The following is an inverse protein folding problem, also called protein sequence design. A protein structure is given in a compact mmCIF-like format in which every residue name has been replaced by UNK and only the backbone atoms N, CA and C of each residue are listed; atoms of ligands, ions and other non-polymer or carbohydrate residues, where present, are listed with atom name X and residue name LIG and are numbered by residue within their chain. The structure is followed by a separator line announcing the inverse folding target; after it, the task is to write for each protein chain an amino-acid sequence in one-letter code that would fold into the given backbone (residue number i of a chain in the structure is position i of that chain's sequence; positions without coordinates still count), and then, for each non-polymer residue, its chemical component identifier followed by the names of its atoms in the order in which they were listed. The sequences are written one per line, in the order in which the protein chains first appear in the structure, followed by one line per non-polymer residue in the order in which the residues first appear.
data_IF_712947746722
#
_entry.id   IF_712947746722
#
_cell.length_a   1.000
_cell.length_b   1.000
_cell.length_c   1.000
_cell.angle_alpha   90.00
_cell.angle_beta   90.00
_cell.angle_gamma   90.00
#
_symmetry.space_group_name_H-M   'P 1'
#
loop_
_entity.id
_entity.type
_entity.pdbx_description
1 polymer ?
#
# COMPACT_ATOMS: atom_id res chain seq x y z
N UNK A 1 1.02 -2.29 -18.62
CA UNK A 1 1.32 -0.41 -18.83
C UNK A 1 2.25 -0.94 -17.07
N UNK A 2 3.15 -0.44 -16.92
CA UNK A 2 3.67 0.51 -15.93
C UNK A 2 3.00 0.77 -14.82
N UNK A 3 2.79 1.19 -13.54
CA UNK A 3 2.10 2.39 -12.92
C UNK A 3 2.92 3.35 -13.06
N UNK A 4 2.78 4.46 -12.85
CA UNK A 4 3.48 5.79 -12.60
C UNK A 4 3.17 6.47 -11.46
N UNK A 5 3.84 7.22 -10.80
CA UNK A 5 3.66 8.24 -10.08
C UNK A 5 2.09 9.22 -10.20
N UNK A 6 1.94 9.73 -11.39
CA UNK A 6 0.91 10.44 -11.98
C UNK A 6 -0.28 10.00 -12.54
N UNK A 7 -0.21 8.73 -12.49
CA UNK A 7 -1.54 7.11 -12.25
C UNK A 7 -2.81 7.17 -10.67
N UNK A 8 -2.19 8.19 -10.09
CA UNK A 8 -2.96 8.27 -8.57
C UNK A 8 -2.52 9.54 -8.19
N UNK A 9 -3.31 9.89 -6.96
CA UNK A 9 -3.36 11.48 -6.43
C UNK A 9 -2.38 11.37 -5.24
N UNK A 10 -1.47 13.04 -4.89
CA UNK A 10 -0.64 12.94 -3.86
C UNK A 10 -1.99 13.51 -3.53
N UNK A 11 -1.51 12.93 -1.60
CA UNK A 11 -2.24 12.97 -0.77
C UNK A 11 -1.24 14.36 0.49
N UNK A 12 -2.56 14.95 1.09
CA UNK A 12 -1.64 16.19 2.03
C UNK A 12 -0.90 15.71 3.20
N UNK A 13 -0.75 14.04 3.26
CA UNK A 13 0.01 13.37 4.12
C UNK A 13 0.99 12.92 3.80
N UNK A 14 2.45 13.64 3.70
CA UNK A 14 4.14 13.05 2.83
C UNK A 14 4.49 12.09 2.97
N UNK A 15 4.37 11.04 4.24
CA UNK A 15 4.78 9.50 4.18
C UNK A 15 4.12 8.34 3.58
N UNK A 16 2.66 9.21 3.15
CA UNK A 16 2.10 8.21 2.47
C UNK A 16 2.71 8.23 0.62
N UNK A 17 2.66 9.37 0.65
CA UNK A 17 3.09 9.81 -1.28
C UNK A 17 4.17 8.92 -0.96
N UNK A 18 5.29 9.07 -0.23
CA UNK A 18 6.76 8.24 -0.40
C UNK A 18 6.54 6.57 -0.49
N UNK A 19 6.22 6.02 0.96
CA UNK A 19 5.36 4.98 0.70
C UNK A 19 4.67 4.26 -0.68
N UNK A 20 3.47 4.78 -1.19
CA UNK A 20 3.16 4.31 -2.42
C UNK A 20 3.73 4.46 -3.65
N UNK A 21 4.71 5.82 -3.54
CA UNK A 21 5.74 5.51 -4.31
C UNK A 21 6.81 4.34 -4.71
N UNK A 22 7.11 4.02 -3.46
CA UNK A 22 7.98 2.85 -3.41
C UNK A 22 7.09 1.58 -3.60
N UNK A 23 6.09 1.61 -2.95
CA UNK A 23 5.32 0.03 -3.37
C UNK A 23 5.01 0.17 -4.42
N UNK A 24 4.63 1.17 -5.90
CA UNK A 24 4.80 1.21 -7.43
C UNK A 24 5.66 0.93 -7.78
N UNK A 25 7.09 1.04 -7.57
CA UNK A 25 8.75 0.80 -7.53
C UNK A 25 8.39 -0.75 -7.50
N UNK A 26 8.13 -1.14 -6.22
CA UNK A 26 8.73 -2.63 -6.27
C UNK A 26 7.50 -3.31 -7.31
N UNK A 27 6.16 -2.98 -6.88
CA UNK A 27 5.34 -4.01 -7.71
C UNK A 27 5.71 -3.95 -9.48
N UNK A 28 5.84 -2.77 -9.86
CA UNK A 28 6.71 -2.52 -11.62
C UNK A 28 7.59 -3.34 -11.37
N UNK A 29 8.97 -3.99 -10.76
CA UNK A 29 9.93 -4.16 -10.59
C UNK A 29 9.80 -6.02 -10.60
N UNK A 30 8.27 -6.28 -9.79
CA UNK A 30 8.28 -7.73 -9.99
C UNK A 30 6.97 -8.02 -10.91
N UNK A 31 6.72 -7.20 -11.98
CA UNK A 31 5.94 -7.36 -12.68
C UNK A 31 7.02 -7.58 -13.94
N UNK A 32 7.94 -6.45 -13.78
CA UNK A 32 9.27 -6.72 -15.22
C UNK A 32 9.99 -8.13 -15.10
N UNK A 33 10.15 -8.37 -13.89
CA UNK A 33 10.88 -9.53 -13.87
C UNK A 33 10.48 -10.88 -14.41
N UNK A 34 9.43 -11.12 -14.03
CA UNK A 34 7.87 -11.87 -14.09
C UNK A 34 7.84 -12.09 -15.95
N UNK A 35 7.67 -11.29 -16.49
CA UNK A 35 7.87 -11.12 -18.14
C UNK A 35 8.94 -11.06 -18.40
N UNK A 36 10.29 -10.84 -17.69
CA UNK A 36 11.62 -11.03 -18.63
C UNK A 36 12.08 -12.12 -18.36
N UNK A 37 11.44 -13.45 -17.37
CA UNK A 37 11.80 -14.23 -16.97
C UNK A 37 13.03 -14.30 -15.94
N UNK A 38 13.72 -13.13 -15.44
CA UNK A 38 14.58 -12.98 -14.44
C UNK A 38 14.04 -12.61 -12.73
N UNK A 39 12.88 -13.24 -12.72
CA UNK A 39 11.74 -13.59 -11.55
C UNK A 39 12.42 -13.96 -10.22
N UNK A 40 12.30 -13.55 -9.30
CA UNK A 40 12.84 -13.98 -8.14
C UNK A 40 12.01 -13.76 -6.55
N UNK A 41 11.68 -15.02 -5.88
CA UNK A 41 10.70 -14.96 -5.05
C UNK A 41 10.83 -13.82 -3.82
N UNK A 42 12.07 -12.83 -4.07
CA UNK A 42 12.77 -11.91 -3.51
C UNK A 42 11.83 -10.53 -3.60
N UNK A 43 11.76 -10.00 -5.37
CA UNK A 43 10.74 -9.39 -5.99
C UNK A 43 9.60 -9.07 -5.30
N UNK A 44 8.88 -10.48 -5.08
CA UNK A 44 7.68 -10.29 -4.25
C UNK A 44 7.76 -10.22 -3.15
N UNK A 45 8.48 -11.19 -2.03
CA UNK A 45 8.60 -10.91 -1.01
C UNK A 45 8.91 -9.38 -0.36
N UNK A 46 9.79 -8.39 -1.21
CA UNK A 46 10.05 -7.21 -0.93
C UNK A 46 8.62 -6.32 -0.77
N UNK A 47 7.97 -6.45 -2.22
CA UNK A 47 6.39 -5.89 -2.06
C UNK A 47 5.47 -5.73 -0.89
N UNK A 48 5.57 -7.44 -0.61
CA UNK A 48 4.99 -8.17 0.62
C UNK A 48 5.05 -7.00 1.82
N UNK A 49 6.74 -7.11 1.92
CA UNK A 49 6.87 -6.80 3.28
C UNK A 49 6.90 -5.28 3.22
N UNK A 50 7.17 -4.35 2.35
CA UNK A 50 6.91 -3.17 2.12
C UNK A 50 5.35 -2.87 2.57
N UNK A 51 4.02 -3.65 1.74
CA UNK A 51 3.09 -3.69 2.15
C UNK A 51 2.94 -3.58 3.85
N UNK A 52 3.22 -4.43 4.12
CA UNK A 52 3.19 -4.31 5.92
C UNK A 52 3.74 -3.74 6.56
N UNK A 53 4.82 -2.89 6.15
CA UNK A 53 5.25 -1.78 6.94
C UNK A 53 4.77 -0.18 6.71
N UNK A 54 4.04 -0.29 5.67
CA UNK A 54 3.81 0.95 4.93
C UNK A 54 1.47 0.74 6.07
N UNK A 55 1.58 -0.35 5.63
CA UNK A 55 0.12 -0.45 6.34
C UNK A 55 -0.14 -0.26 7.76
N UNK A 56 0.97 -0.97 8.71
CA UNK A 56 1.23 -0.74 9.73
C UNK A 56 1.71 0.64 10.06
N UNK A 57 2.16 1.22 9.40
CA UNK A 57 2.41 2.87 9.65
C UNK A 57 1.44 3.73 9.90
N UNK A 58 0.56 3.49 8.54
CA UNK A 58 -0.67 4.05 8.37
C UNK A 58 -1.99 3.59 9.21
N UNK A 59 -2.25 2.55 10.01
CA UNK A 59 -2.56 1.71 11.18
C UNK A 59 -2.26 2.48 12.24
N UNK A 60 -0.86 2.50 12.61
CA UNK A 60 -0.71 3.25 14.13
C UNK A 60 -1.32 4.91 13.70
N UNK A 61 -0.59 5.71 12.80
CA UNK A 61 -1.49 6.45 12.81
C UNK A 61 -2.79 7.15 12.96
N UNK A 62 -3.72 6.11 12.67
CA UNK A 62 -5.28 5.99 12.39
C UNK A 62 -5.32 5.61 14.01
N UNK A 63 -4.90 4.78 14.82
CA UNK A 63 -5.55 4.49 15.96
C UNK A 63 -4.91 5.28 16.78
N UNK A 64 -3.79 6.06 16.91
CA UNK A 64 -3.61 7.26 17.54
C UNK A 64 -4.08 8.75 17.64
N UNK A 65 -4.90 9.17 16.32
CA UNK A 65 -5.79 9.97 16.06
C UNK A 65 -7.39 9.71 15.93
N UNK A 66 -7.60 8.57 16.74
CA UNK A 66 -8.60 7.90 16.75
C UNK A 66 -9.59 8.36 15.37
N UNK A 67 -9.23 7.73 14.38
CA UNK A 67 -9.72 7.76 13.19
C UNK A 67 -11.04 6.54 13.04
N UNK A 68 -11.83 7.55 12.53
CA UNK A 68 -13.17 6.47 12.90
C UNK A 68 -13.35 5.39 11.93
N UNK A 69 -12.49 5.60 10.57
CA UNK A 69 -12.78 4.18 10.07
C UNK A 69 -11.92 2.78 9.92
N UNK A 70 -11.26 3.01 11.11
CA UNK A 70 -10.05 2.68 10.97
C UNK A 70 -10.07 0.66 10.91
N UNK A 71 -11.14 0.12 11.78
CA UNK A 71 -11.48 -1.32 11.22
C UNK A 71 -11.61 -1.66 9.76
N UNK A 72 -12.62 -0.85 8.76
CA UNK A 72 -13.31 -0.83 8.11
C UNK A 72 -11.79 -1.06 6.64
N UNK A 73 -10.68 0.18 7.04
CA UNK A 73 -9.40 0.06 6.84
C UNK A 73 -8.39 -0.62 6.61
N UNK A 74 -8.81 -1.07 7.48
CA UNK A 74 -7.31 -2.42 8.74
C UNK A 74 -7.79 -3.40 7.39
N UNK A 75 -9.59 -3.98 7.55
CA UNK A 75 -9.87 -4.88 6.87
C UNK A 75 -9.22 -5.28 5.38
N UNK A 76 -9.40 -3.69 4.46
CA UNK A 76 -8.82 -3.87 2.83
C UNK A 76 -7.10 -4.24 3.15
N UNK A 77 -6.58 -4.06 4.32
CA UNK A 77 -5.10 -4.42 4.47
C UNK A 77 -4.94 -5.92 4.73
N UNK A 78 -5.58 -6.19 5.17
CA UNK A 78 -5.55 -7.61 5.84
C UNK A 78 -5.98 -8.46 4.68
N UNK A 79 -6.89 -7.99 4.11
CA UNK A 79 -7.50 -8.80 2.47
C UNK A 79 -6.20 -8.70 1.53
N UNK A 80 -5.71 -7.81 1.30
CA UNK A 80 -4.24 -7.75 0.27
C UNK A 80 -3.09 -8.41 0.66
N UNK A 81 -2.68 -8.58 2.03
CA UNK A 81 -1.36 -8.94 2.42
C UNK A 81 -2.12 -10.73 2.65
N UNK A 82 -2.98 -10.81 2.62
CA UNK A 82 -3.83 -12.15 3.03
C UNK A 82 -3.31 -12.95 1.10
N UNK A 83 -3.99 -12.52 0.18
CA UNK A 83 -4.17 -12.49 -0.93
C UNK A 83 -2.58 -12.70 -2.05
N UNK A 84 -1.72 -11.71 -1.23
CA UNK A 84 -0.40 -11.85 -1.91
C UNK A 84 0.31 -12.89 -1.54
N UNK A 85 0.09 -12.90 -0.02
CA UNK A 85 0.41 -14.11 0.55
C UNK A 85 0.59 -15.54 -0.30
N UNK A 86 -0.98 -15.69 -0.26
CA UNK A 86 -1.08 -17.08 -1.21
C UNK A 86 -0.86 -17.51 -2.28
N UNK A 87 -0.56 -16.19 -3.32
CA UNK A 87 -0.37 -15.93 -4.83
C UNK A 87 1.16 -16.15 -4.12
N UNK A 88 2.16 -15.88 -3.41
CA UNK A 88 3.62 -16.65 -3.38
C UNK A 88 3.45 -18.08 -2.94
N UNK A 89 3.01 -18.46 -2.27
CA UNK A 89 2.93 -19.97 -2.06
C UNK A 89 2.47 -20.68 -3.15
N UNK A 90 1.31 -19.97 -3.61
CA UNK A 90 1.33 -20.84 -5.21
C UNK A 90 2.19 -20.74 -6.20
N UNK A 91 2.99 -19.60 -6.71
CA UNK A 91 3.87 -19.52 -7.16
C UNK A 91 5.37 -20.68 -6.70
N UNK A 92 5.50 -20.69 -5.54
CA UNK A 92 6.30 -21.62 -4.78
C UNK A 92 5.96 -23.10 -5.13
N UNK A 93 4.94 -23.29 -5.09
CA UNK A 93 4.61 -24.45 -5.37
C UNK A 93 4.69 -25.52 -6.50
N UNK A 94 3.69 -24.11 -7.44
CA UNK A 94 3.81 -24.11 -9.20
C UNK A 94 4.94 -24.32 -9.99
N UNK A 95 5.29 -23.27 -10.07
CA UNK A 95 6.05 -22.46 -10.39
C UNK A 95 5.36 -21.79 -11.61
N UNK A 96 4.10 -21.51 -11.64
CA UNK A 96 3.34 -21.16 -12.99
C UNK A 96 3.01 -19.34 -12.16
N UNK A 97 3.73 -19.06 -12.66
CA UNK A 97 3.99 -17.42 -13.43
C UNK A 97 2.73 -16.75 -13.63
N UNK A 98 1.42 -17.22 -14.49
CA UNK A 98 0.04 -16.66 -14.45
C UNK A 98 -0.52 -16.10 -13.48
N UNK A 99 -0.96 -16.74 -12.30
CA UNK A 99 -1.53 -15.99 -11.66
C UNK A 99 -1.27 -14.92 -11.13
N UNK A 100 0.05 -15.11 -10.74
CA UNK A 100 1.05 -13.76 -9.85
C UNK A 100 1.11 -12.78 -11.36
N UNK A 101 1.39 -12.89 -12.51
CA UNK A 101 1.58 -11.83 -13.58
C UNK A 101 0.29 -11.15 -13.44
N UNK A 102 -1.06 -11.79 -14.02
CA UNK A 102 -2.62 -11.27 -13.50
C UNK A 102 -2.72 -10.95 -12.36
N UNK A 103 -2.40 -10.76 -11.11
CA UNK A 103 -2.16 -10.17 -9.94
C UNK A 103 -1.88 -8.95 -10.16
N UNK A 104 -0.42 -9.01 -10.80
CA UNK A 104 0.80 -7.81 -10.54
C UNK A 104 -0.01 -6.32 -12.12
N UNK A 105 -0.35 -6.75 -12.87
CA UNK A 105 -0.90 -6.20 -14.16
C UNK A 105 -2.17 -5.75 -13.86
N UNK A 106 -3.22 -6.17 -13.13
CA UNK A 106 -4.61 -5.85 -13.47
C UNK A 106 -5.17 -5.87 -12.04
N UNK A 107 -5.28 -6.58 -10.64
CA UNK A 107 -5.63 -6.98 -9.87
C UNK A 107 -4.86 -6.18 -8.75
N UNK A 108 -3.79 -5.68 -8.40
CA UNK A 108 -2.99 -4.97 -7.43
C UNK A 108 -3.13 -3.69 -8.15
N UNK A 109 -2.69 -3.28 -9.37
CA UNK A 109 -2.62 -1.44 -9.63
C UNK A 109 -4.14 -1.14 -9.73
N UNK A 110 -5.64 -2.19 -9.82
CA UNK A 110 -6.60 -1.61 -9.90
C UNK A 110 -7.17 -1.37 -8.10
N UNK A 111 -6.82 -2.72 -7.94
CA UNK A 111 -6.99 -2.25 -5.61
C UNK A 111 -6.32 -0.56 -5.53
N UNK A 112 -4.92 -0.58 -5.55
CA UNK A 112 -4.33 0.40 -5.17
C UNK A 112 -4.63 1.39 -5.17
N UNK A 113 -5.23 1.69 -6.97
CA UNK A 113 -5.99 3.43 -7.64
C UNK A 113 -7.23 3.13 -6.18
N UNK A 114 -8.12 2.27 -6.68
CA UNK A 114 -9.70 2.53 -5.70
C UNK A 114 -9.05 2.85 -4.17
N UNK A 115 -8.15 2.15 -3.70
CA UNK A 115 -7.86 2.57 -2.11
C UNK A 115 -7.84 3.65 -2.33
N UNK A 116 -6.39 4.29 -2.47
CA UNK A 116 -6.06 5.65 -2.63
C UNK A 116 -7.02 6.82 -2.49
N UNK A 117 -7.89 6.60 -3.80
CA UNK A 117 -9.35 7.01 -3.91
C UNK A 117 -10.18 7.29 -3.23
N UNK A 118 -10.18 6.33 -2.27
CA UNK A 118 -11.73 6.16 -1.07
C UNK A 118 -11.17 6.22 0.31
N UNK A 119 -10.15 5.52 0.86
CA UNK A 119 -9.85 4.79 1.99
C UNK A 119 -8.80 5.96 2.44
N UNK A 120 -7.59 6.08 1.82
CA UNK A 120 -5.87 6.85 1.54
C UNK A 120 -6.68 8.11 1.58
N UNK A 121 -7.24 8.92 0.92
CA UNK A 121 -7.65 10.35 0.72
C UNK A 121 -8.61 10.35 1.56
N UNK A 122 -9.39 9.85 2.31
CA UNK A 122 -10.23 10.16 3.69
C UNK A 122 -9.03 10.24 4.76
N UNK A 123 -8.52 8.89 5.21
CA UNK A 123 -7.82 8.85 6.05
C UNK A 123 -6.36 9.85 6.07
N UNK A 124 -5.98 10.46 5.07
CA UNK A 124 -5.17 11.83 4.93
C UNK A 124 -5.51 13.00 5.28
N UNK A 125 -7.14 12.72 4.69
CA UNK A 125 -7.39 14.38 5.27
C UNK A 125 -7.46 14.48 6.69
N UNK A 126 -8.00 13.35 7.55
CA UNK A 126 -8.48 13.01 8.49
C UNK A 126 -6.95 13.17 9.52
N UNK A 127 -5.78 12.74 9.31
CA UNK A 127 -4.54 13.30 9.81
C UNK A 127 -3.87 14.40 9.85
N UNK A 128 -4.27 15.10 8.67
CA UNK A 128 -3.96 16.47 8.13
C UNK A 128 -4.56 17.11 9.75
N UNK A 129 -6.16 17.49 9.77
CA UNK A 129 -7.17 17.86 10.97
C UNK A 129 -6.39 17.37 12.57
N UNK A 130 -5.98 16.17 12.70
CA UNK A 130 -5.16 15.70 14.08
C UNK A 130 -3.93 16.56 14.05
N UNK A 131 -2.84 16.11 13.20
CA UNK A 131 -1.91 17.02 13.52
C UNK A 131 -1.80 18.35 13.46
N UNK A 132 -2.45 19.28 12.85
CA UNK A 132 -3.11 20.56 13.37
C UNK A 132 -3.30 20.62 14.67
N UNK A 133 -4.16 19.85 15.13
CA UNK A 133 -4.78 20.27 16.56
C UNK A 133 -4.12 20.32 17.33
N UNK A 134 -3.01 18.72 17.05
CA UNK A 134 -2.23 18.35 18.17
C UNK A 134 -0.51 19.51 18.66
N UNK A 135 -0.40 20.26 17.51
CA UNK A 135 0.16 21.05 17.34
C UNK A 135 0.06 22.42 17.82
N UNK A 136 -1.30 22.61 18.27
CA UNK A 136 -1.75 23.71 18.39
C UNK A 136 -1.85 23.98 20.03
N UNK A 137 -2.13 22.53 20.60
CA UNK A 137 -2.07 22.14 21.66
C UNK A 137 -1.26 22.27 22.42
N UNK A 138 0.03 21.65 21.89
CA UNK A 138 1.54 21.66 22.04
C UNK A 138 1.81 22.78 22.67
N UNK A 139 1.52 24.06 21.63
CA UNK A 139 2.22 25.69 21.95
C UNK A 139 1.18 26.03 22.99
N UNK A 140 0.85 25.97 23.18
CA UNK A 140 -0.30 26.23 24.08
C UNK A 140 0.00 26.00 25.90
N UNK A 141 0.48 25.04 25.61
CA UNK A 141 1.12 24.40 27.01
C UNK A 141 2.72 24.65 27.64
N UNK A 142 3.63 25.63 26.56
CA UNK A 142 4.64 26.04 26.85
C UNK A 142 4.76 27.66 26.86
#
# INVERSE_FOLDING_TARGET
MSMMFWDYPQLPVQFMNREHETFVGLMNDAEQALTMGTFSVQHFKRLVQHCQEHFAHEEREMQRTHFPGFELHKKQHDRVLLEMTELLKGYVATQDIEPLLRYLQDILPEWFTQHIHTLDQVTAQYLTAAYAKSNRRAKSIG
#
